data_IF_439317483930
#
_entry.id   IF_439317483930
#
_cell.length_a   1.000
_cell.length_b   1.000
_cell.length_c   1.000
_cell.angle_alpha   90.00
_cell.angle_beta   90.00
_cell.angle_gamma   90.00
#
_symmetry.space_group_name_H-M   'P 1'
#
loop_
_entity.id
_entity.type
_entity.pdbx_description
1 polymer ?
#
# COMPACT_ATOMS: atom_id res chain seq x y z
N UNK A 1 5.88 -13.23 -57.06
CA UNK A 1 4.92 -12.17 -58.40
C UNK A 1 4.15 -11.08 -57.51
N UNK A 2 4.97 -9.71 -57.34
CA UNK A 2 5.02 -8.64 -58.48
C UNK A 2 3.38 -8.23 -58.46
N UNK A 3 3.29 -7.01 -58.32
CA UNK A 3 2.67 -5.99 -58.97
C UNK A 3 2.82 -4.94 -57.27
N UNK A 4 3.68 -3.75 -58.31
CA UNK A 4 3.41 -1.91 -57.79
C UNK A 4 2.27 -1.43 -58.17
N UNK A 5 1.64 -0.61 -57.52
CA UNK A 5 0.76 0.41 -58.18
C UNK A 5 1.05 1.64 -57.51
N UNK A 6 1.56 2.52 -58.30
CA UNK A 6 2.51 3.74 -58.19
C UNK A 6 1.05 5.01 -58.31
N UNK A 7 1.84 6.02 -57.30
CA UNK A 7 1.63 7.28 -57.62
C UNK A 7 0.52 7.98 -58.96
N UNK A 8 0.00 9.05 -58.57
CA UNK A 8 -0.04 10.59 -59.27
C UNK A 8 -1.51 10.94 -59.14
N UNK A 9 -1.99 12.00 -58.74
CA UNK A 9 -2.54 12.99 -59.05
C UNK A 9 -1.96 14.40 -58.21
N UNK A 10 -1.48 15.22 -58.25
CA UNK A 10 -1.31 16.22 -58.73
C UNK A 10 -2.06 17.81 -58.68
N UNK A 11 -1.94 18.78 -58.24
CA UNK A 11 -2.41 20.01 -57.90
C UNK A 11 -3.18 20.71 -58.86
N UNK A 12 -4.22 21.30 -58.34
CA UNK A 12 -4.84 22.61 -59.00
C UNK A 12 -5.04 23.42 -57.66
N UNK A 13 -4.85 24.95 -58.01
CA UNK A 13 -4.69 26.32 -56.87
C UNK A 13 -5.59 26.85 -57.55
N UNK A 14 -6.70 27.17 -56.46
CA UNK A 14 -7.97 28.23 -57.14
C UNK A 14 -7.32 29.21 -55.76
N UNK A 15 -7.18 30.11 -55.72
CA UNK A 15 -6.86 31.14 -54.92
C UNK A 15 -8.39 31.80 -54.60
N UNK A 16 -8.72 31.48 -53.44
CA UNK A 16 -10.14 32.43 -53.04
C UNK A 16 -9.75 33.69 -51.77
N UNK A 17 -9.22 34.89 -52.18
CA UNK A 17 -9.44 35.69 -50.86
C UNK A 17 -10.70 35.97 -50.18
N UNK A 18 -10.86 35.26 -48.75
CA UNK A 18 -11.67 35.46 -48.40
C UNK A 18 -11.35 35.69 -46.70
N UNK A 19 -11.84 36.47 -46.22
CA UNK A 19 -11.81 37.16 -44.50
C UNK A 19 -10.97 36.25 -43.49
N UNK A 20 -9.69 36.56 -43.08
CA UNK A 20 -9.42 36.38 -41.31
C UNK A 20 -10.20 36.44 -40.80
N UNK A 21 -11.36 36.24 -40.27
CA UNK A 21 -11.92 35.84 -38.93
C UNK A 21 -10.98 35.81 -37.87
N UNK A 22 -11.13 36.93 -37.05
CA UNK A 22 -10.22 36.70 -35.94
C UNK A 22 -10.54 35.78 -35.03
N UNK A 23 -9.76 34.77 -34.86
CA UNK A 23 -10.29 34.11 -34.04
C UNK A 23 -10.12 34.59 -32.28
N UNK A 24 -10.90 34.61 -31.80
CA UNK A 24 -10.43 34.88 -30.11
C UNK A 24 -9.38 34.51 -29.45
N UNK A 25 -8.91 35.48 -29.13
CA UNK A 25 -7.65 34.69 -28.67
C UNK A 25 -8.07 34.43 -27.23
N UNK A 26 -7.38 33.57 -26.64
CA UNK A 26 -7.02 33.00 -25.38
C UNK A 26 -8.29 32.87 -24.30
N UNK A 27 -8.49 31.67 -23.85
CA UNK A 27 -8.98 31.69 -22.79
C UNK A 27 -7.57 31.52 -21.85
N UNK A 28 -7.48 32.77 -21.47
CA UNK A 28 -7.05 32.94 -20.52
C UNK A 28 -6.77 32.18 -19.59
N UNK A 29 -5.95 30.87 -19.04
CA UNK A 29 -5.60 29.93 -18.33
C UNK A 29 -5.69 30.63 -17.16
N UNK A 30 -6.69 30.99 -16.40
CA UNK A 30 -6.85 31.52 -15.19
C UNK A 30 -5.37 30.56 -13.81
N UNK A 31 -4.75 31.45 -13.45
CA UNK A 31 -3.83 31.17 -12.58
C UNK A 31 -4.52 29.48 -11.82
N UNK A 32 -4.14 28.41 -11.46
CA UNK A 32 -4.76 27.89 -10.29
C UNK A 32 -4.73 28.49 -8.86
N UNK A 33 -5.97 29.13 -7.92
CA UNK A 33 -5.83 29.74 -6.90
C UNK A 33 -6.41 28.93 -5.75
N UNK A 34 -4.85 28.64 -5.15
CA UNK A 34 -5.09 27.67 -3.74
C UNK A 34 -5.34 28.29 -2.50
N UNK A 35 -5.20 30.04 -2.51
CA UNK A 35 -6.49 30.72 -1.27
C UNK A 35 -7.95 30.61 -1.88
N UNK A 36 -8.12 29.78 -2.00
CA UNK A 36 -10.05 30.21 -2.83
C UNK A 36 -10.79 29.71 -1.52
N UNK A 37 -10.02 29.04 -0.69
CA UNK A 37 -10.95 28.56 0.97
C UNK A 37 -9.79 28.79 2.06
N UNK A 38 -9.51 29.86 1.78
CA UNK A 38 -8.58 30.51 2.82
C UNK A 38 -9.69 31.36 4.43
N UNK A 39 -8.83 30.68 5.09
CA UNK A 39 -9.67 31.46 6.67
C UNK A 39 -10.45 30.19 6.69
N UNK A 40 -10.60 28.76 6.08
CA UNK A 40 -11.47 27.99 6.74
C UNK A 40 -10.08 26.52 7.60
N UNK A 41 -10.81 25.99 8.27
CA UNK A 41 -10.18 25.06 8.86
C UNK A 41 -10.95 23.33 8.64
N UNK A 42 -9.80 23.07 8.39
CA UNK A 42 -10.27 21.16 7.70
C UNK A 42 -9.69 20.08 9.11
N UNK A 43 -10.27 19.03 9.59
CA UNK A 43 -9.35 18.49 10.08
C UNK A 43 -9.37 17.38 9.22
N UNK A 44 -8.41 16.45 9.54
CA UNK A 44 -7.25 15.12 8.85
C UNK A 44 -7.02 14.18 10.06
N UNK A 45 -7.96 13.23 9.39
CA UNK A 45 -7.80 11.98 10.24
C UNK A 45 -6.76 11.05 9.45
N UNK A 46 -5.40 11.26 10.25
CA UNK A 46 -4.10 10.21 9.59
C UNK A 46 -3.81 9.03 10.46
N UNK A 47 -3.60 7.98 9.71
CA UNK A 47 -3.02 6.55 10.11
C UNK A 47 -1.35 6.80 10.94
N UNK A 48 -1.20 6.49 12.32
CA UNK A 48 0.30 6.61 12.73
C UNK A 48 0.91 5.63 11.78
N UNK A 49 1.70 6.30 10.93
CA UNK A 49 3.05 5.64 10.05
C UNK A 49 4.10 6.95 9.52
N UNK A 50 4.77 5.98 9.35
CA UNK A 50 5.99 6.84 8.00
C UNK A 50 5.39 7.29 7.89
N UNK A 51 3.96 7.99 6.63
CA UNK A 51 3.73 8.65 5.52
C UNK A 51 2.91 9.90 6.66
N UNK A 52 1.87 9.35 7.46
CA UNK A 52 1.54 10.26 8.15
C UNK A 52 2.62 11.10 8.95
N UNK A 53 3.56 10.53 9.56
CA UNK A 53 4.54 11.79 9.73
C UNK A 53 4.87 12.52 8.79
N UNK A 54 5.26 12.21 7.52
CA UNK A 54 5.82 12.78 6.52
C UNK A 54 4.85 14.02 5.84
N UNK A 55 3.76 13.73 5.87
CA UNK A 55 2.29 15.04 5.97
C UNK A 55 1.83 15.51 6.53
N UNK A 56 2.59 15.54 8.22
CA UNK A 56 2.44 16.25 9.34
C UNK A 56 3.94 17.16 9.47
N UNK A 57 5.23 16.42 9.32
CA UNK A 57 5.99 17.53 9.20
C UNK A 57 5.82 18.54 8.01
N UNK A 58 5.02 18.42 7.10
CA UNK A 58 5.40 19.19 5.37
C UNK A 58 3.88 20.21 5.83
N UNK A 59 2.78 20.00 6.62
CA UNK A 59 1.77 20.18 7.17
C UNK A 59 1.65 22.15 6.82
N UNK A 60 2.20 22.62 7.80
CA UNK A 60 2.88 24.09 7.07
C UNK A 60 2.56 24.76 6.22
N UNK A 61 3.38 23.83 5.11
CA UNK A 61 4.01 24.61 3.68
C UNK A 61 2.22 24.29 2.87
N UNK A 62 1.43 23.38 3.25
CA UNK A 62 -0.25 23.73 2.55
C UNK A 62 -0.80 24.64 3.43
N UNK A 63 -0.55 24.81 4.68
CA UNK A 63 -1.30 26.14 5.23
C UNK A 63 -1.36 27.67 4.87
N UNK A 64 0.37 27.83 4.36
CA UNK A 64 1.04 29.29 4.06
C UNK A 64 0.49 28.86 2.97
N UNK A 65 0.22 28.09 1.80
CA UNK A 65 0.06 28.33 0.35
C UNK A 65 -1.45 28.62 0.36
N UNK A 66 -1.94 27.48 1.35
CA UNK A 66 -3.46 27.92 1.00
C UNK A 66 -4.50 29.10 2.01
N UNK A 67 -3.73 29.20 3.14
CA UNK A 67 -4.39 29.66 4.09
C UNK A 67 -6.03 28.94 4.97
N UNK A 68 -5.67 27.81 4.63
CA UNK A 68 -6.42 27.24 5.27
C UNK A 68 -5.70 26.02 6.57
N UNK A 69 -6.05 26.18 7.57
CA UNK A 69 -5.86 26.13 8.81
C UNK A 69 -6.14 24.09 9.22
N UNK A 70 -5.62 23.49 9.21
CA UNK A 70 -5.49 22.02 9.30
C UNK A 70 -4.95 21.24 10.73
N UNK A 71 -6.35 20.84 11.23
CA UNK A 71 -6.18 19.83 12.56
C UNK A 71 -5.73 18.53 12.18
N UNK A 72 -4.55 18.05 12.28
CA UNK A 72 -4.06 16.66 12.45
C UNK A 72 -3.95 15.90 13.28
N UNK A 73 -5.02 15.01 13.64
CA UNK A 73 -4.43 13.28 13.91
C UNK A 73 -4.32 12.41 14.28
N UNK A 74 -3.33 11.84 14.47
CA UNK A 74 -2.56 10.44 14.02
C UNK A 74 -3.02 9.71 14.67
N UNK A 75 -3.89 8.31 14.44
CA UNK A 75 -3.86 7.16 15.65
C UNK A 75 -3.71 5.95 14.96
N UNK A 76 -3.50 4.82 15.99
CA UNK A 76 -3.13 3.94 15.54
C UNK A 76 -3.64 3.22 14.58
N UNK A 77 -3.26 2.13 13.46
CA UNK A 77 -3.94 1.69 12.68
C UNK A 77 -5.49 0.89 12.86
N UNK A 78 -5.46 0.13 13.52
CA UNK A 78 -6.62 -0.34 13.90
C UNK A 78 -7.64 0.63 14.28
N UNK A 79 -7.02 1.10 15.50
CA UNK A 79 -8.08 2.19 15.99
C UNK A 79 -8.40 3.27 15.08
N UNK A 80 -7.54 3.94 14.13
CA UNK A 80 -8.30 4.59 13.02
C UNK A 80 -8.86 3.92 12.16
N UNK A 81 -9.49 2.75 11.87
CA UNK A 81 -10.25 2.07 11.18
C UNK A 81 -11.38 1.77 11.96
N UNK A 82 -11.31 1.34 13.13
CA UNK A 82 -12.55 1.47 14.21
C UNK A 82 -13.42 2.42 14.41
N UNK A 83 -12.59 3.92 14.37
CA UNK A 83 -12.92 5.14 14.49
C UNK A 83 -14.13 5.61 13.24
N UNK A 84 -12.79 5.52 12.43
CA UNK A 84 -14.07 5.72 11.10
C UNK A 84 -15.25 4.89 10.51
N UNK A 85 -15.17 3.63 10.64
CA UNK A 85 -16.24 2.94 10.41
C UNK A 85 -17.64 3.53 11.61
N UNK A 86 -16.85 3.66 12.80
CA UNK A 86 -18.38 4.42 13.80
C UNK A 86 -18.70 5.68 13.19
N UNK A 87 -17.96 6.54 13.21
CA UNK A 87 -18.23 7.95 12.81
C UNK A 87 -19.13 7.64 11.15
N UNK A 88 -18.70 7.03 10.14
CA UNK A 88 -19.40 6.81 9.80
C UNK A 88 -21.01 6.18 8.96
N UNK A 89 -21.05 5.21 9.98
CA UNK A 89 -22.50 4.39 10.11
C UNK A 89 -23.31 5.68 10.91
N UNK A 90 -22.58 6.54 11.70
CA UNK A 90 -23.56 7.63 12.44
C UNK A 90 -23.91 8.32 11.87
N UNK A 91 -23.41 8.94 10.47
CA UNK A 91 -23.66 9.73 9.68
C UNK A 91 -23.07 11.17 9.60
N UNK A 92 -21.98 11.11 10.62
CA UNK A 92 -21.28 12.21 10.91
C UNK A 92 -19.83 12.33 10.83
N UNK A 93 -19.01 12.96 10.40
CA UNK A 93 -17.33 12.68 10.85
C UNK A 93 -16.48 13.63 11.46
N UNK A 94 -15.73 13.57 12.61
CA UNK A 94 -14.98 14.72 12.86
C UNK A 94 -13.97 15.16 12.16
N UNK A 95 -13.79 14.42 10.96
CA UNK A 95 -12.90 14.80 9.89
C UNK A 95 -12.86 15.16 8.26
N UNK A 96 -12.85 16.14 7.80
CA UNK A 96 -13.19 16.30 6.65
C UNK A 96 -12.32 15.96 5.90
N UNK A 97 -10.76 15.20 6.09
CA UNK A 97 -10.01 14.13 5.06
C UNK A 97 -9.72 13.09 5.99
N UNK A 98 -9.66 12.04 5.04
CA UNK A 98 -8.91 10.55 5.70
C UNK A 98 -8.22 9.86 5.25
N UNK A 99 -6.89 9.59 5.77
CA UNK A 99 -5.98 8.58 4.92
C UNK A 99 -6.72 7.46 5.19
N UNK A 100 -7.11 6.97 4.10
CA UNK A 100 -7.66 5.42 4.16
C UNK A 100 -6.61 4.35 3.58
N UNK A 101 -6.93 3.08 4.19
CA UNK A 101 -6.41 1.75 3.91
C UNK A 101 -7.10 0.90 2.75
N UNK A 102 -6.70 1.04 1.57
CA UNK A 102 -7.11 0.42 0.18
C UNK A 102 -7.53 -0.68 0.33
N UNK A 103 -6.90 -1.59 1.02
CA UNK A 103 -6.84 -2.95 1.09
C UNK A 103 -8.06 -3.62 2.31
N UNK A 104 -8.79 -2.69 2.96
CA UNK A 104 -9.36 -3.05 4.28
C UNK A 104 -10.58 -1.71 3.82
N UNK A 105 -10.66 -0.85 3.49
CA UNK A 105 -11.76 0.04 3.68
C UNK A 105 -11.95 -0.02 2.61
N UNK A 106 -12.09 -0.02 1.07
CA UNK A 106 -12.32 0.40 -0.07
C UNK A 106 -13.61 0.15 -0.63
N UNK A 107 -13.89 -1.13 -0.24
CA UNK A 107 -15.07 -1.90 -1.11
C UNK A 107 -16.11 -1.28 0.17
N UNK A 108 -15.91 -1.50 1.77
CA UNK A 108 -17.25 -1.16 2.51
C UNK A 108 -17.49 -0.08 3.03
N UNK A 109 -16.39 0.91 2.05
CA UNK A 109 -16.62 2.61 2.33
C UNK A 109 -17.15 3.11 0.78
N UNK A 110 -16.98 2.13 -0.35
CA UNK A 110 -18.13 2.50 -1.65
C UNK A 110 -19.21 2.19 -1.09
N UNK A 111 -19.75 0.89 -0.64
CA UNK A 111 -20.84 0.81 -0.21
C UNK A 111 -21.67 1.76 0.72
N UNK A 112 -20.89 2.13 1.56
CA UNK A 112 -21.52 2.97 2.39
C UNK A 112 -21.74 4.29 2.24
N UNK A 113 -21.26 4.79 0.51
CA UNK A 113 -20.86 6.06 0.08
C UNK A 113 -20.46 6.94 0.81
N UNK A 114 -19.55 6.78 1.51
CA UNK A 114 -18.96 7.60 2.89
C UNK A 114 -17.87 8.22 2.26
N UNK A 115 -17.39 8.44 1.22
CA UNK A 115 -16.58 9.29 0.16
C UNK A 115 -17.12 9.84 -0.34
N UNK A 116 -16.73 11.25 -1.10
CA UNK A 116 -17.73 12.12 -2.09
C UNK A 116 -16.52 11.22 -3.32
N UNK A 117 -17.10 11.74 -4.46
CA UNK A 117 -16.60 11.38 -5.74
C UNK A 117 -15.91 12.59 -6.26
N UNK A 118 -14.82 12.43 -6.52
CA UNK A 118 -13.79 13.30 -6.78
C UNK A 118 -13.93 14.18 -8.16
N UNK A 119 -14.46 13.34 -9.20
CA UNK A 119 -14.80 13.69 -10.34
C UNK A 119 -14.96 14.31 -10.22
N UNK A 120 -16.43 15.09 -10.40
CA UNK A 120 -16.61 16.55 -10.45
C UNK A 120 -15.46 17.40 -10.03
N UNK A 121 -14.30 17.16 -9.30
CA UNK A 121 -14.21 18.46 -8.53
C UNK A 121 -12.20 18.16 -9.54
N UNK A 122 -12.10 17.78 -10.60
CA UNK A 122 -10.70 17.16 -11.14
C UNK A 122 -10.88 18.49 -12.88
N UNK A 123 -12.64 19.48 -12.74
CA UNK A 123 -11.97 20.06 -13.51
C UNK A 123 -11.75 21.62 -12.99
N UNK A 124 -10.93 21.50 -11.50
CA UNK A 124 -10.95 22.62 -10.73
C UNK A 124 -9.12 22.28 -10.56
N UNK A 125 -8.71 21.57 -11.15
CA UNK A 125 -7.03 21.05 -10.23
C UNK A 125 -6.03 21.98 -11.70
N UNK A 126 -5.09 22.30 -10.91
CA UNK A 126 -3.94 23.11 -11.60
C UNK A 126 -3.63 22.20 -12.69
N UNK A 127 -2.80 22.68 -13.67
CA UNK A 127 -2.66 22.04 -14.56
C UNK A 127 -1.64 20.93 -14.61
N UNK A 128 -0.61 21.33 -13.75
CA UNK A 128 0.28 20.54 -13.44
C UNK A 128 0.14 19.07 -12.38
N UNK A 129 -1.15 19.28 -11.90
CA UNK A 129 -1.45 17.93 -11.43
C UNK A 129 -1.30 16.94 -11.73
N UNK A 130 -1.70 16.83 -12.97
CA UNK A 130 -1.58 15.88 -13.89
C UNK A 130 -1.93 14.28 -13.48
N UNK A 131 -3.21 14.12 -13.37
CA UNK A 131 -4.00 12.97 -13.51
C UNK A 131 -3.40 11.27 -13.72
N UNK A 132 -2.74 11.89 -15.11
CA UNK A 132 -1.99 10.48 -15.98
C UNK A 132 -1.00 10.26 -15.17
N UNK A 133 0.21 11.03 -14.15
CA UNK A 133 1.06 10.70 -13.37
C UNK A 133 0.37 9.60 -12.20
N UNK A 134 -0.03 9.37 -12.30
CA UNK A 134 -0.63 8.36 -10.84
C UNK A 134 -0.75 6.97 -11.54
N UNK A 135 -0.02 5.77 -10.74
CA UNK A 135 0.35 4.67 -11.10
C UNK A 135 -1.01 3.82 -11.74
N UNK A 136 -1.14 3.12 -12.75
CA UNK A 136 -2.40 2.35 -12.60
C UNK A 136 -2.85 1.10 -11.22
N UNK A 137 -1.62 1.03 -10.83
CA UNK A 137 -2.31 0.01 -9.46
C UNK A 137 -2.74 0.95 -8.54
N UNK A 138 -2.05 2.25 -8.45
CA UNK A 138 -2.63 2.86 -7.54
C UNK A 138 -4.34 3.42 -7.88
N UNK A 139 -4.51 4.04 -9.54
CA UNK A 139 -5.71 4.22 -9.76
C UNK A 139 -7.01 2.79 -9.48
N UNK A 140 -6.34 1.85 -9.66
CA UNK A 140 -6.91 0.57 -9.56
C UNK A 140 -7.73 0.62 -8.34
N UNK A 141 -6.85 0.65 -7.06
CA UNK A 141 -7.28 1.09 -5.89
C UNK A 141 -8.46 1.84 -5.67
N UNK A 142 -7.90 3.37 -5.96
CA UNK A 142 -8.93 4.55 -5.96
C UNK A 142 -10.18 4.44 -6.52
N UNK A 143 -10.55 4.03 -7.73
CA UNK A 143 -11.56 3.35 -8.91
C UNK A 143 -12.34 2.34 -7.88
N UNK A 144 -13.93 2.88 -8.05
CA UNK A 144 -14.71 2.18 -7.71
C UNK A 144 -15.04 1.34 -8.69
N UNK A 145 -16.36 0.02 -8.29
CA UNK A 145 -16.68 -0.84 -10.06
C UNK A 145 -17.41 0.40 -10.75
N UNK A 146 -17.91 1.43 -9.93
CA UNK A 146 -19.34 1.88 -10.74
C UNK A 146 -18.14 3.45 -11.61
N UNK A 147 -17.18 3.50 -11.85
CA UNK A 147 -16.46 4.17 -12.23
C UNK A 147 -16.32 5.92 -11.22
N UNK A 148 -16.60 5.53 -9.93
CA UNK A 148 -16.29 7.19 -9.01
C UNK A 148 -14.64 6.52 -8.77
N UNK A 149 -14.68 7.98 -8.44
CA UNK A 149 -12.87 7.75 -8.10
C UNK A 149 -13.16 8.82 -6.48
N UNK A 150 -13.04 8.13 -5.32
CA UNK A 150 -13.25 8.20 -4.25
C UNK A 150 -12.06 8.69 -3.22
N UNK A 151 -11.00 8.58 -3.87
CA UNK A 151 -9.61 9.12 -3.26
C UNK A 151 -9.13 9.38 -4.03
N UNK A 152 -7.15 9.85 -3.74
CA UNK A 152 -6.40 9.86 -4.53
C UNK A 152 -5.61 9.17 -4.02
N UNK A 153 -4.31 8.12 -4.82
CA UNK A 153 -3.64 7.73 -4.23
C UNK A 153 -2.79 8.02 -3.38
N UNK A 154 -2.08 7.59 -2.28
CA UNK A 154 -1.07 8.09 -1.38
C UNK A 154 0.50 7.20 -2.01
N UNK A 155 -0.08 5.86 -1.68
CA UNK A 155 1.05 5.14 -1.80
C UNK A 155 0.48 3.74 -1.99
N UNK A 156 1.45 2.90 -2.82
CA UNK A 156 1.84 1.72 -2.58
C UNK A 156 2.41 0.88 -1.61
N UNK A 157 2.49 -0.03 -1.43
CA UNK A 157 3.39 -0.99 -0.48
C UNK A 157 3.64 -2.13 -0.83
N UNK A 158 4.58 -2.35 -1.76
CA UNK A 158 4.82 -3.79 -2.08
C UNK A 158 5.70 -4.37 -1.01
N UNK A 159 5.11 -5.92 -0.45
CA UNK A 159 5.67 -6.43 0.74
C UNK A 159 7.41 -6.90 0.45
N UNK A 160 8.45 -6.63 1.21
CA UNK A 160 9.96 -7.08 0.33
C UNK A 160 10.09 -7.97 1.89
N UNK A 161 11.36 -8.88 1.39
CA UNK A 161 12.06 -9.42 2.37
C UNK A 161 13.42 -9.03 2.92
N UNK A 162 13.62 -8.09 4.10
CA UNK A 162 14.65 -7.40 4.66
C UNK A 162 14.94 -8.79 5.32
N UNK A 163 16.77 -8.84 4.94
CA UNK A 163 17.14 -9.51 5.36
C UNK A 163 18.85 -9.59 6.36
N UNK A 164 19.40 -9.37 7.56
CA UNK A 164 20.56 -8.85 8.07
C UNK A 164 21.58 -10.24 6.99
N UNK A 165 22.30 -8.99 6.28
CA UNK A 165 23.81 -9.60 6.02
C UNK A 165 24.64 -10.13 6.83
N UNK A 166 24.92 -9.43 7.67
CA UNK A 166 25.83 -10.16 8.86
C UNK A 166 26.00 -11.78 9.37
N UNK A 167 24.30 -11.44 9.51
CA UNK A 167 24.04 -12.70 10.31
C UNK A 167 23.99 -14.10 9.14
N UNK A 168 24.24 -13.58 7.68
CA UNK A 168 23.63 -14.41 6.84
C UNK A 168 25.52 -14.84 6.08
N UNK A 169 25.90 -13.40 6.19
CA UNK A 169 27.68 -14.20 5.94
C UNK A 169 28.18 -14.86 7.47
N UNK A 170 28.13 -14.60 8.26
CA UNK A 170 28.48 -15.55 9.30
C UNK A 170 28.50 -17.46 9.08
N UNK A 171 27.43 -17.48 8.70
CA UNK A 171 26.73 -18.90 8.57
C UNK A 171 26.93 -19.13 6.42
N UNK A 172 28.02 -18.35 6.24
CA UNK A 172 28.09 -18.58 4.56
C UNK A 172 26.86 -18.57 3.83
N UNK A 173 25.65 -18.06 4.00
CA UNK A 173 24.45 -17.93 3.49
C UNK A 173 24.28 -16.42 2.45
N UNK A 174 23.90 -16.92 1.64
CA UNK A 174 23.47 -15.71 0.25
C UNK A 174 21.67 -15.37 0.37
N UNK A 175 21.37 -15.00 -0.12
CA UNK A 175 19.71 -14.31 -0.07
C UNK A 175 19.01 -15.11 -0.84
N UNK A 176 18.26 -16.02 -0.04
CA UNK A 176 17.17 -16.90 -0.44
C UNK A 176 16.55 -16.97 -1.77
N UNK A 177 16.45 -18.23 -3.05
CA UNK A 177 15.83 -17.99 -3.88
C UNK A 177 14.66 -18.41 -3.89
N UNK A 178 14.21 -19.14 -3.44
CA UNK A 178 12.69 -20.17 -3.25
C UNK A 178 12.26 -19.60 -1.72
N UNK A 179 10.86 -19.65 -1.20
CA UNK A 179 10.26 -20.05 -0.35
C UNK A 179 11.37 -21.30 0.72
N UNK A 180 11.36 -22.05 -0.16
CA UNK A 180 11.92 -23.48 0.86
C UNK A 180 13.34 -23.00 1.09
N UNK A 181 13.94 -22.35 0.51
CA UNK A 181 15.40 -21.54 1.10
C UNK A 181 15.06 -20.49 2.21
N UNK A 182 14.12 -19.64 2.05
CA UNK A 182 13.61 -19.08 3.51
C UNK A 182 13.48 -19.62 4.35
N UNK A 183 12.64 -20.81 4.48
CA UNK A 183 12.56 -21.44 5.45
C UNK A 183 14.16 -22.36 6.63
N UNK A 184 14.41 -22.50 5.34
CA UNK A 184 16.12 -23.45 5.81
C UNK A 184 17.02 -22.18 5.95
N UNK A 185 16.97 -20.98 5.57
CA UNK A 185 17.82 -20.06 6.16
C UNK A 185 17.03 -19.77 7.50
N UNK A 186 15.92 -19.32 7.77
CA UNK A 186 15.31 -19.09 8.79
C UNK A 186 15.98 -20.00 10.16
N UNK A 187 15.81 -21.55 9.60
CA UNK A 187 16.65 -22.42 10.77
C UNK A 187 17.94 -22.62 10.82
N UNK A 188 18.65 -22.36 10.26
CA UNK A 188 20.41 -21.76 10.00
C UNK A 188 20.26 -20.77 10.83
N UNK A 189 19.67 -19.80 11.26
CA UNK A 189 20.06 -18.58 11.45
C UNK A 189 19.47 -18.21 13.17
N UNK A 190 18.37 -19.92 12.94
CA UNK A 190 17.73 -19.28 14.50
C UNK A 190 18.69 -19.90 15.62
N UNK A 191 19.14 -18.88 16.61
CA UNK A 191 19.75 -19.45 17.53
C UNK A 191 19.11 -18.66 19.03
N UNK A 192 18.43 -19.28 19.79
CA UNK A 192 18.08 -19.07 20.81
C UNK A 192 18.76 -18.52 22.04
N UNK A 193 20.21 -19.38 22.17
CA UNK A 193 21.14 -18.89 23.16
C UNK A 193 21.37 -17.49 22.81
N UNK A 194 22.01 -17.16 21.40
CA UNK A 194 22.45 -16.03 21.69
C UNK A 194 21.14 -14.70 21.02
N UNK A 195 19.96 -15.00 21.20
CA UNK A 195 19.11 -14.32 21.07
C UNK A 195 18.38 -13.64 20.00
N UNK A 196 18.71 -14.84 19.07
CA UNK A 196 18.84 -14.08 17.58
C UNK A 196 17.90 -15.52 17.27
N UNK A 197 16.67 -14.95 16.31
CA UNK A 197 15.71 -15.34 15.76
C UNK A 197 15.49 -15.48 14.24
N UNK A 198 15.85 -16.62 13.23
CA UNK A 198 15.99 -16.88 11.97
C UNK A 198 14.89 -15.48 11.45
N UNK A 199 13.42 -15.67 11.64
CA UNK A 199 12.53 -15.07 11.35
C UNK A 199 11.44 -14.08 12.04
N UNK A 200 11.30 -13.23 11.83
CA UNK A 200 10.93 -12.28 12.49
C UNK A 200 8.95 -12.01 11.59
N UNK A 201 7.70 -11.63 11.74
CA UNK A 201 6.54 -11.17 11.10
C UNK A 201 5.18 -11.20 12.25
N UNK A 202 4.24 -10.63 11.48
CA UNK A 202 3.04 -10.38 12.12
C UNK A 202 2.32 -11.43 12.26
N UNK A 203 2.00 -11.95 13.85
CA UNK A 203 1.30 -12.88 14.20
C UNK A 203 0.03 -12.46 14.88
N UNK A 204 0.33 -11.17 15.39
CA UNK A 204 -1.15 -10.82 16.88
C UNK A 204 -2.29 -11.01 15.25
N UNK A 205 -3.50 -10.99 16.06
CA UNK A 205 -4.52 -11.10 15.01
C UNK A 205 -5.17 -10.04 14.43
N UNK A 206 -5.86 -10.40 13.26
CA UNK A 206 -5.75 -9.93 11.80
C UNK A 206 -5.17 -9.15 11.19
N UNK A 207 -3.68 -9.01 12.04
CA UNK A 207 -2.49 -8.38 11.24
C UNK A 207 -1.52 -9.16 11.12
N UNK A 208 -1.63 -10.85 10.97
CA UNK A 208 -1.15 -11.70 10.73
C UNK A 208 -1.71 -12.39 9.24
N UNK A 209 -3.13 -12.02 8.80
CA UNK A 209 -3.25 -12.66 7.66
C UNK A 209 -2.92 -12.14 6.22
N UNK A 210 -2.35 -10.73 6.69
CA UNK A 210 -1.41 -10.26 5.12
C UNK A 210 0.05 -11.15 4.79
N UNK A 211 0.34 -11.28 5.97
CA UNK A 211 1.78 -12.57 5.89
C UNK A 211 1.36 -13.83 5.32
N UNK A 212 0.42 -13.93 6.05
CA UNK A 212 -0.07 -15.72 5.29
C UNK A 212 -0.99 -15.54 3.68
N UNK A 213 -1.70 -14.55 3.46
CA UNK A 213 -1.89 -14.19 2.41
C UNK A 213 -1.11 -13.88 0.75
N UNK A 214 -0.12 -13.32 1.61
CA UNK A 214 1.22 -12.93 0.92
C UNK A 214 2.19 -14.25 -0.06
N UNK A 215 2.11 -15.58 1.23
CA UNK A 215 2.36 -16.23 1.23
C UNK A 215 1.85 -17.41 0.31
N UNK A 216 0.98 -17.33 0.17
CA UNK A 216 -0.72 -17.89 -0.02
C UNK A 216 -0.82 -17.73 -1.93
N UNK A 217 -0.64 -16.83 -1.82
CA UNK A 217 -0.25 -16.16 -3.61
C UNK A 217 0.69 -16.78 -3.91
N UNK A 218 2.03 -17.10 -3.68
CA UNK A 218 3.36 -17.62 -4.04
C UNK A 218 2.90 -19.41 -4.52
N UNK A 219 2.07 -19.74 -3.91
CA UNK A 219 2.06 -20.93 -3.52
C UNK A 219 1.03 -21.41 -5.09
N UNK A 220 0.49 -20.02 -5.32
CA UNK A 220 -0.53 -20.18 -6.86
C UNK A 220 -2.21 -20.05 -6.19
N UNK A 221 -2.07 -19.58 -4.86
CA UNK A 221 -3.80 -19.39 -4.16
C UNK A 221 -4.34 -18.59 -4.98
N UNK A 222 -5.64 -18.58 -5.22
CA UNK A 222 -6.48 -17.58 -5.53
C UNK A 222 -7.64 -17.47 -4.53
N UNK A 223 -8.05 -16.24 -3.76
CA UNK A 223 -9.01 -16.29 -2.90
C UNK A 223 -10.40 -16.68 -3.44
N UNK A 224 -10.68 -16.71 -4.68
CA UNK A 224 -11.82 -17.66 -4.94
C UNK A 224 -11.74 -18.96 -6.06
N UNK A 225 -12.20 -19.91 -6.31
CA UNK A 225 -12.25 -20.10 -7.56
C UNK A 225 -13.31 -19.88 -9.14
N UNK A 226 -13.26 -20.33 -9.94
CA UNK A 226 -13.91 -20.15 -10.84
C UNK A 226 -15.21 -20.33 -11.05
N UNK A 227 -16.12 -20.62 -9.43
CA UNK A 227 -17.24 -20.64 -9.92
C UNK A 227 -17.33 -18.93 -8.41
N UNK A 228 -16.35 -18.42 -8.06
CA UNK A 228 -16.72 -17.78 -6.70
C UNK A 228 -16.57 -18.01 -5.63
N UNK A 229 -16.85 -19.24 -5.21
CA UNK A 229 -16.38 -19.43 -3.86
C UNK A 229 -15.07 -19.82 -3.16
N UNK A 230 -15.04 -19.36 -2.34
CA UNK A 230 -13.82 -19.15 -1.26
C UNK A 230 -13.19 -20.62 -1.46
N UNK A 231 -12.14 -20.19 -1.85
CA UNK A 231 -11.04 -21.13 -2.21
C UNK A 231 -9.56 -21.27 -1.05
N UNK A 232 -10.09 -21.17 0.14
CA UNK A 232 -9.22 -20.95 1.25
C UNK A 232 -8.71 -21.94 2.10
N UNK A 233 -9.26 -23.37 1.86
CA UNK A 233 -8.86 -24.53 2.53
C UNK A 233 -8.20 -25.34 1.76
N UNK A 234 -7.80 -24.99 0.20
CA UNK A 234 -6.90 -25.64 -0.65
C UNK A 234 -5.74 -26.25 -0.42
N UNK A 235 -5.11 -27.06 -1.19
CA UNK A 235 -3.77 -27.60 -0.80
C UNK A 235 -2.76 -26.45 -0.80
N UNK A 236 -3.49 -25.07 -1.82
CA UNK A 236 -2.11 -24.08 -1.83
C UNK A 236 -2.09 -23.43 -0.62
N UNK A 237 -3.69 -22.99 0.14
CA UNK A 237 -3.75 -22.32 1.41
C UNK A 237 -3.30 -22.80 2.63
N UNK A 238 -3.28 -24.40 2.42
CA UNK A 238 -2.73 -25.12 3.82
C UNK A 238 -1.89 -25.10 3.49
N UNK A 239 -0.25 -25.48 2.32
CA UNK A 239 1.03 -25.15 2.37
C UNK A 239 1.76 -23.96 2.82
N UNK A 240 0.66 -23.27 2.23
CA UNK A 240 1.03 -21.88 2.60
C UNK A 240 1.14 -21.03 4.13
N UNK A 241 0.20 -21.69 5.18
CA UNK A 241 -0.27 -21.44 6.36
C UNK A 241 0.66 -22.33 7.37
N UNK A 242 1.03 -23.31 6.66
CA UNK A 242 2.09 -24.41 7.12
C UNK A 242 3.47 -23.80 7.02
N UNK A 243 3.87 -22.73 5.62
CA UNK A 243 5.20 -21.99 5.94
C UNK A 243 4.67 -21.20 7.21
N UNK A 244 4.04 -20.05 6.88
CA UNK A 244 3.85 -19.36 8.17
C UNK A 244 3.58 -19.65 8.94
N UNK A 245 2.82 -20.48 9.86
CA UNK A 245 3.05 -21.35 11.02
C UNK A 245 4.67 -21.73 11.23
N UNK A 246 5.15 -22.62 10.28
CA UNK A 246 6.39 -22.59 10.88
C UNK A 246 7.65 -22.17 10.94
N UNK A 247 7.83 -20.53 9.92
CA UNK A 247 8.70 -19.54 9.93
C UNK A 247 8.61 -18.80 11.65
N UNK A 248 7.11 -18.68 12.51
CA UNK A 248 6.62 -17.77 13.18
C UNK A 248 7.14 -18.60 14.43
N UNK A 249 6.65 -20.00 14.38
CA UNK A 249 6.76 -20.90 15.57
C UNK A 249 7.84 -21.29 15.78
N UNK A 250 9.06 -21.77 14.99
CA UNK A 250 9.87 -23.00 15.07
C UNK A 250 11.19 -21.81 15.31
N UNK A 251 11.44 -20.80 14.39
CA UNK A 251 12.36 -19.84 13.83
C UNK A 251 12.08 -18.49 14.28
N UNK A 252 10.46 -18.15 15.07
CA UNK A 252 10.07 -16.95 15.53
C UNK A 252 10.82 -16.85 16.82
N UNK A 253 10.20 -15.17 17.54
CA UNK A 253 10.51 -14.98 19.04
C UNK A 253 9.42 -15.97 19.62
N UNK A 254 9.64 -16.40 21.14
CA UNK A 254 8.38 -16.27 22.06
C UNK A 254 7.14 -15.64 21.87
N UNK A 255 5.83 -15.75 21.66
CA UNK A 255 5.10 -15.15 22.23
C UNK A 255 5.11 -14.35 20.44
N UNK A 256 5.29 -14.71 19.31
CA UNK A 256 5.42 -14.34 18.14
C UNK A 256 3.94 -13.98 17.87
N UNK A 257 2.81 -14.54 18.63
CA UNK A 257 1.09 -14.00 18.02
C UNK A 257 0.92 -12.83 18.79
N UNK A 258 1.84 -12.13 19.59
CA UNK A 258 1.28 -10.99 19.66
C UNK A 258 1.83 -9.49 18.86
N UNK A 259 2.76 -10.18 18.25
CA UNK A 259 3.52 -9.03 17.41
C UNK A 259 2.87 -8.76 15.89
N UNK A 260 2.75 -7.04 15.58
CA UNK A 260 2.41 -6.80 14.80
C UNK A 260 3.80 -6.15 14.13
N UNK A 261 3.50 -5.43 13.30
CA UNK A 261 4.92 -4.67 12.32
C UNK A 261 5.63 -3.70 13.05
N UNK A 262 5.41 -3.10 14.47
CA UNK A 262 6.19 -2.56 15.45
C UNK A 262 7.13 -3.38 16.02
N UNK A 263 6.61 -4.77 16.60
CA UNK A 263 7.43 -4.99 17.48
C UNK A 263 8.11 -6.36 16.57
N UNK A 264 7.61 -6.71 15.46
CA UNK A 264 8.79 -7.42 14.38
C UNK A 264 9.66 -6.04 13.84
N UNK A 265 9.92 -5.21 13.82
CA UNK A 265 10.55 -3.99 13.30
C UNK A 265 11.55 -4.07 14.29
N UNK A 266 11.05 -3.54 15.80
CA UNK A 266 11.93 -3.30 16.89
C UNK A 266 12.78 -4.59 17.10
N UNK A 267 12.76 -5.92 17.10
CA UNK A 267 13.20 -6.59 16.63
C UNK A 267 14.14 -6.78 15.99
N UNK A 268 13.96 -6.69 14.88
CA UNK A 268 15.25 -6.19 13.53
C UNK A 268 15.93 -5.11 13.77
N UNK A 269 15.47 -4.17 14.02
CA UNK A 269 16.08 -2.92 14.08
C UNK A 269 17.44 -3.80 15.57
N UNK A 270 17.43 -4.14 16.58
CA UNK A 270 18.26 -4.25 17.47
C UNK A 270 18.96 -5.73 16.92
N UNK A 271 18.99 -5.62 15.40
CA UNK A 271 19.62 -6.87 15.27
C UNK A 271 19.40 -8.19 15.77
N UNK A 272 18.61 -8.67 16.11
CA UNK A 272 17.92 -9.74 16.58
C UNK A 272 16.93 -11.04 15.59
N UNK A 273 16.63 -10.62 14.64
CA UNK A 273 15.90 -11.09 13.74
C UNK A 273 16.99 -11.26 12.50
N UNK A 274 16.99 -12.23 12.08
CA UNK A 274 17.58 -12.53 10.82
C UNK A 274 17.25 -12.36 9.24
N UNK A 275 15.55 -12.79 8.95
CA UNK A 275 14.61 -12.15 8.15
C UNK A 275 13.42 -11.53 9.13
N UNK A 276 12.78 -10.57 7.71
CA UNK A 276 11.15 -10.38 8.20
C UNK A 276 10.47 -9.78 6.57
N UNK A 277 9.18 -10.36 6.81
CA UNK A 277 8.90 -10.00 5.94
C UNK A 277 7.78 -8.85 6.05
N UNK A 278 7.94 -7.68 5.20
CA UNK A 278 6.88 -6.69 5.74
C UNK A 278 7.11 -5.77 4.40
N UNK A 279 5.92 -4.23 4.21
CA UNK A 279 5.87 -3.72 3.62
C UNK A 279 7.45 -2.88 3.40
N UNK A 280 7.76 -2.41 1.78
CA UNK A 280 8.74 -1.49 1.82
C UNK A 280 8.95 -0.07 2.71
N UNK A 281 7.68 0.77 2.87
CA UNK A 281 7.94 1.36 3.81
C UNK A 281 8.48 1.44 5.15
N UNK A 282 8.26 0.48 5.66
CA UNK A 282 8.80 0.25 7.62
C UNK A 282 10.68 0.35 7.38
N UNK A 283 11.43 0.64 5.86
CA UNK A 283 12.51 0.79 5.64
C UNK A 283 13.62 1.76 6.85
N UNK A 284 12.90 3.02 6.57
CA UNK A 284 13.72 3.98 7.26
C UNK A 284 13.92 4.34 8.41
N UNK A 285 13.74 3.71 9.73
CA UNK A 285 14.31 3.52 10.82
C UNK A 285 15.58 2.48 10.50
N UNK A 286 15.29 1.48 9.74
CA UNK A 286 16.38 0.75 9.41
C UNK A 286 18.15 1.44 9.47
N UNK A 287 18.17 2.60 8.48
CA UNK A 287 19.43 3.08 8.43
C UNK A 287 19.20 3.89 9.12
N UNK A 288 18.48 4.60 10.39
CA UNK A 288 18.95 5.64 10.86
C UNK A 288 19.52 5.37 12.40
N UNK A 289 21.04 5.59 12.50
CA UNK A 289 21.75 5.52 13.39
C UNK A 289 21.35 5.87 15.25
N UNK A 290 20.42 6.74 15.58
CA UNK A 290 20.05 6.85 16.61
C UNK A 290 19.01 5.78 16.77
N UNK A 291 18.59 4.73 16.07
CA UNK A 291 17.15 4.14 16.13
C UNK A 291 17.82 2.48 15.81
N UNK A 292 18.87 2.27 15.17
CA UNK A 292 18.64 1.11 14.57
C UNK A 292 20.50 0.50 14.76
N UNK A 293 20.46 -0.62 14.97
CA UNK A 293 21.71 -1.01 15.25
C UNK A 293 22.07 -2.42 13.78
N UNK A 294 21.37 -2.21 13.42
CA UNK A 294 21.76 -2.56 12.01
C UNK A 294 21.72 -1.73 10.51
N UNK A 295 21.75 -0.59 10.76
CA UNK A 295 22.57 0.35 9.92
C UNK A 295 23.67 -0.11 8.64
N UNK A 296 23.40 -0.02 7.43
CA UNK A 296 24.27 -0.74 6.61
C UNK A 296 24.47 -2.17 6.29
N UNK A 297 23.71 -3.08 7.48
CA UNK A 297 23.89 -4.30 7.43
C UNK A 297 22.45 -4.53 7.22
N UNK A 298 21.86 -4.21 6.48
CA UNK A 298 19.86 -4.60 5.83
C UNK A 298 20.27 -4.93 4.67
N UNK A 299 19.64 -6.03 4.08
CA UNK A 299 19.74 -6.23 2.82
C UNK A 299 18.09 -6.30 2.31
N UNK A 300 17.92 -5.29 1.22
CA UNK A 300 16.22 -5.37 0.82
C UNK A 300 16.14 -6.56 -0.51
N UNK A 301 15.86 -7.03 0.09
CA UNK A 301 15.24 -8.71 -1.33
C UNK A 301 13.42 -8.40 -1.58
N UNK A 302 13.60 -8.62 -3.49
CA UNK A 302 12.46 -8.75 -4.00
C UNK A 302 11.72 -10.18 -3.57
N UNK A 303 10.73 -10.41 -2.78
CA UNK A 303 9.83 -11.48 -2.83
C UNK A 303 10.74 -12.85 -3.44
N UNK A 304 11.20 -13.81 -2.65
CA UNK A 304 11.72 -14.64 -3.92
C UNK A 304 10.51 -15.52 -4.07
N UNK A 305 10.21 -16.45 -5.35
CA UNK A 305 9.88 -16.98 -6.19
C UNK A 305 9.05 -18.04 -4.99
N UNK A 306 7.75 -18.18 -4.51
CA UNK A 306 7.05 -19.32 -4.33
C UNK A 306 6.77 -20.81 -5.13
N UNK A 307 6.60 -21.52 -4.82
CA UNK A 307 6.61 -22.86 -5.76
C UNK A 307 5.89 -22.92 -7.10
N UNK A 308 4.82 -21.83 -7.24
CA UNK A 308 4.09 -21.72 -8.45
C UNK A 308 3.78 -20.47 -8.93
N UNK A 309 4.50 -18.99 -8.27
CA UNK A 309 4.30 -17.64 -8.66
C UNK A 309 5.49 -16.90 -7.89
N UNK A 310 6.43 -16.35 -9.04
CA UNK A 310 7.39 -15.11 -8.07
C UNK A 310 5.96 -13.83 -7.95
N UNK A 311 5.58 -13.28 -6.68
CA UNK A 311 4.64 -12.27 -6.11
C UNK A 311 4.98 -11.86 -5.03
N UNK A 312 4.80 -10.28 -5.07
CA UNK A 312 4.86 -9.50 -4.16
C UNK A 312 3.80 -8.74 -3.62
N UNK A 313 2.65 -9.05 -2.44
CA UNK A 313 1.89 -8.59 -1.76
C UNK A 313 1.58 -6.99 -1.53
N UNK A 314 0.47 -6.22 -2.38
CA UNK A 314 0.67 -4.85 -2.14
C UNK A 314 -0.38 -5.06 -1.76
N UNK A 315 -0.25 -3.66 -0.42
CA UNK A 315 -0.72 -2.93 0.05
C UNK A 315 -1.00 -1.54 0.20
N UNK A 316 -2.30 -0.67 -0.21
CA UNK A 316 -2.15 0.74 -0.60
C UNK A 316 -2.86 1.02 0.24
N UNK A 317 -2.35 2.78 0.24
CA UNK A 317 -3.27 3.96 0.99
C UNK A 317 -3.76 5.16 0.21
N UNK A 318 -4.71 5.82 0.59
CA UNK A 318 -5.62 7.10 -0.49
C UNK A 318 -5.36 7.98 0.48
N UNK A 319 -6.08 9.45 -0.27
CA UNK A 319 -6.19 10.23 0.46
C UNK A 319 -7.73 10.54 0.38
N UNK A 320 -9.04 10.90 0.76
CA UNK A 320 -10.27 10.89 0.48
C UNK A 320 -11.04 11.69 1.26
N UNK A 321 -12.42 12.37 0.77
CA UNK A 321 -12.88 13.25 1.20
C UNK A 321 -14.01 12.93 1.91
N UNK A 322 -14.81 13.05 3.47
CA UNK A 322 -16.05 12.77 3.71
C UNK A 322 -16.97 13.25 3.41
N UNK A 323 -18.13 12.30 2.56
CA UNK A 323 -18.96 12.69 2.01
C UNK A 323 -19.70 13.76 2.76
N UNK A 324 -19.56 13.72 4.74
CA UNK A 324 -20.50 14.33 5.31
C UNK A 324 -19.71 15.80 5.48
N UNK A 325 -18.44 15.79 5.06
CA UNK A 325 -17.85 17.30 5.17
C UNK A 325 -18.97 18.25 4.24
N UNK A 326 -18.61 19.37 5.35
CA UNK A 326 -19.29 20.69 4.77
C UNK A 326 -18.45 21.08 4.12
N UNK A 327 -17.10 21.05 4.12
CA UNK A 327 -15.57 22.03 4.05
C UNK A 327 -14.75 20.97 2.69
N UNK A 328 -15.91 20.60 1.36
CA UNK A 328 -15.47 19.60 0.31
C UNK A 328 -14.24 19.85 -0.09
N UNK A 329 -14.04 21.53 -0.78
CA UNK A 329 -13.28 22.13 -1.58
C UNK A 329 -12.01 22.25 -1.14
N UNK A 330 -11.80 22.83 0.45
CA UNK A 330 -10.41 22.67 1.28
C UNK A 330 -10.25 21.46 1.20
N UNK A 331 -10.79 20.22 1.77
CA UNK A 331 -10.55 18.82 1.92
C UNK A 331 -9.74 18.33 0.71
N UNK A 332 -10.90 18.82 -0.54
CA UNK A 332 -9.80 18.85 -1.54
C UNK A 332 -9.07 18.88 -1.98
N UNK A 333 -8.54 20.66 -1.90
CA UNK A 333 -7.19 21.26 -2.16
C UNK A 333 -5.99 20.36 -1.23
N UNK A 334 -6.30 19.88 0.10
CA UNK A 334 -5.29 18.94 1.07
C UNK A 334 -5.15 17.68 0.63
N UNK A 335 -6.37 17.44 0.04
CA UNK A 335 -5.65 16.12 -0.76
C UNK A 335 -4.99 15.98 -1.90
N UNK A 336 -5.55 17.16 -2.85
CA UNK A 336 -4.59 17.08 -3.77
C UNK A 336 -2.40 17.22 -3.30
N UNK A 337 -2.95 18.16 -2.45
CA UNK A 337 -1.68 18.44 -1.68
C UNK A 337 -0.63 17.22 -1.21
N UNK A 338 -1.50 16.54 -0.32
CA UNK A 338 -0.87 15.32 0.37
C UNK A 338 -0.62 14.29 -0.76
N UNK A 339 -0.69 14.45 -2.09
CA UNK A 339 -0.58 13.20 -2.96
C UNK A 339 0.01 13.88 -4.22
N UNK A 340 0.59 15.02 -4.57
CA UNK A 340 0.93 15.95 -5.42
C UNK A 340 2.30 15.13 -5.67
N UNK A 341 3.27 15.69 -6.72
CA UNK A 341 4.29 15.57 -6.95
C UNK A 341 5.26 15.71 -6.02
N UNK A 342 5.31 16.76 -5.79
CA UNK A 342 6.57 17.50 -4.82
C UNK A 342 5.96 17.00 -3.25
N UNK A 343 5.04 15.96 -2.74
CA UNK A 343 5.00 15.35 -1.63
C UNK A 343 5.06 13.74 -2.10
N UNK A 344 5.33 13.45 -3.29
CA UNK A 344 5.45 12.04 -3.63
C UNK A 344 6.79 12.17 -4.04
N UNK A 345 7.90 12.69 -4.49
CA UNK A 345 9.15 13.16 -4.37
C UNK A 345 9.68 12.72 -2.90
N UNK A 346 9.37 13.37 -1.90
CA UNK A 346 9.50 13.50 -0.43
C UNK A 346 9.31 12.55 -0.06
N UNK A 347 8.19 11.62 -0.58
CA UNK A 347 7.77 10.11 0.05
C UNK A 347 9.00 9.11 -0.36
N UNK A 348 9.96 9.37 -1.92
CA UNK A 348 10.46 8.70 -2.42
C UNK A 348 11.61 8.97 -1.72
N UNK A 349 12.45 9.94 -1.26
CA UNK A 349 13.54 11.01 -1.11
C UNK A 349 14.14 10.31 0.94
N UNK A 350 12.49 10.07 1.48
CA UNK A 350 12.64 9.39 2.82
C UNK A 350 12.32 8.56 3.16
N UNK A 351 11.50 7.59 1.87
CA UNK A 351 11.96 5.88 1.86
C UNK A 351 10.23 5.86 2.82
N UNK A 352 9.10 7.02 2.80
CA UNK A 352 8.26 6.76 3.76
C UNK A 352 7.55 6.04 3.16
N UNK A 353 6.92 5.80 2.15
CA UNK A 353 6.44 4.46 1.36
C UNK A 353 6.65 4.11 -0.10
N UNK A 354 6.39 3.81 -1.03
CA UNK A 354 6.49 3.38 -2.13
C UNK A 354 5.79 4.66 -3.10
N UNK A 355 5.75 5.22 -3.89
CA UNK A 355 5.00 6.67 -4.06
C UNK A 355 4.26 6.03 -5.60
N UNK A 356 3.16 6.52 -5.84
CA UNK A 356 2.02 6.24 -6.73
C UNK A 356 2.34 7.08 -7.86
N UNK A 357 3.04 8.21 -7.58
CA UNK A 357 3.25 9.12 -8.84
C UNK A 357 4.73 8.62 -9.64
N UNK A 358 4.24 8.17 -10.91
CA UNK A 358 5.72 7.68 -11.57
C UNK A 358 6.72 8.73 -12.13
N UNK A 359 6.43 10.11 -12.02
CA UNK A 359 7.08 11.06 -11.90
C UNK A 359 8.53 11.57 -10.99
N UNK A 360 7.71 10.56 -9.30
CA UNK A 360 8.94 10.59 -8.40
C UNK A 360 9.93 10.18 -8.87
N UNK A 361 10.28 8.75 -9.23
CA UNK A 361 11.02 7.69 -9.72
C UNK A 361 11.89 8.08 -10.29
N UNK A 362 11.63 9.90 -11.49
CA UNK A 362 12.46 10.59 -12.50
C UNK A 362 12.97 11.40 -11.61
N UNK A 363 12.50 12.18 -10.54
CA UNK A 363 12.77 13.27 -9.83
C UNK A 363 14.58 13.49 -9.17
N UNK A 364 15.11 14.20 -9.83
CA UNK A 364 16.54 14.02 -9.50
C UNK A 364 16.44 14.87 -8.43
N UNK A 365 16.24 15.72 -7.52
CA UNK A 365 16.60 15.88 -6.18
C UNK A 365 16.03 15.06 -5.41
N UNK A 366 15.04 14.16 -5.73
CA UNK A 366 14.27 12.82 -4.62
C UNK A 366 15.56 12.15 -4.45
N UNK A 367 15.84 11.58 -5.99
CA UNK A 367 16.90 10.81 -5.67
C UNK A 367 18.06 10.71 -5.11
N UNK A 368 18.26 12.37 -6.00
CA UNK A 368 19.67 12.71 -4.97
C UNK A 368 19.84 12.63 -3.43
N UNK A 369 18.87 13.04 -3.01
CA UNK A 369 18.37 12.80 -1.52
C UNK A 369 17.53 11.57 -0.73
N UNK A 370 17.76 10.60 -1.37
CA UNK A 370 17.13 8.93 -0.67
C UNK A 370 18.65 8.77 0.34
N UNK A 371 17.41 8.87 1.50
CA UNK A 371 18.14 8.57 2.61
C UNK A 371 18.18 6.87 3.18
N UNK A 372 17.90 5.88 1.65
CA UNK A 372 17.79 4.70 2.05
C UNK A 372 18.93 3.85 1.21
N UNK A 373 19.26 2.99 0.89
CA UNK A 373 19.94 2.45 -0.04
C UNK A 373 19.51 2.27 -1.71
N UNK A 374 20.51 2.20 -2.79
CA UNK A 374 19.62 1.95 -3.99
C UNK A 374 19.65 0.88 -4.10
N UNK A 375 19.87 -0.08 -3.27
CA UNK A 375 19.19 -1.52 -3.12
C UNK A 375 17.72 -1.56 -2.96
N UNK A 376 17.24 -0.55 -1.83
CA UNK A 376 15.92 -0.51 -1.53
C UNK A 376 15.16 0.29 -2.91
N UNK A 377 15.49 0.64 -3.07
CA UNK A 377 14.38 1.17 -4.60
C UNK A 377 14.86 0.80 -5.40
N UNK A 378 15.78 -0.42 -6.15
CA UNK A 378 15.54 -1.24 -7.24
C UNK A 378 14.34 -2.62 -6.48
N UNK A 379 14.89 -2.67 -5.54
CA UNK A 379 13.79 -3.99 -4.70
C UNK A 379 12.39 -3.25 -4.83
N UNK A 380 12.26 -2.17 -4.62
CA UNK A 380 10.67 -1.50 -4.63
C UNK A 380 10.39 -1.45 -6.07
N UNK A 381 10.69 -1.28 -6.64
CA UNK A 381 10.48 -1.03 -8.56
C UNK A 381 10.52 -2.42 -9.07
N UNK A 382 11.16 -3.82 -8.82
CA UNK A 382 11.22 -4.97 -9.15
C UNK A 382 9.54 -5.70 -7.98
N UNK A 383 9.39 -5.16 -7.06
CA UNK A 383 7.96 -5.77 -6.08
C UNK A 383 7.16 -5.27 -6.75
N UNK A 384 6.97 -3.96 -7.04
CA UNK A 384 6.10 -3.35 -7.37
C UNK A 384 5.60 -4.10 -9.08
N UNK A 385 6.57 -5.04 -10.62
CA UNK A 385 6.40 -5.18 -11.19
C UNK A 385 5.16 -6.55 -10.91
N UNK A 386 5.81 -7.18 -9.79
CA UNK A 386 5.21 -8.27 -9.58
C UNK A 386 4.02 -8.34 -8.26
N UNK A 387 3.84 -7.19 -8.18
CA UNK A 387 2.68 -6.90 -7.19
C UNK A 387 0.96 -7.68 -7.53
N UNK A 388 0.42 -7.88 -6.41
CA UNK A 388 -1.05 -8.33 -6.00
C UNK A 388 -1.38 -7.84 -5.25
N UNK A 389 -2.98 -7.35 -5.32
CA UNK A 389 -3.63 -7.73 -4.19
C UNK A 389 -3.10 -8.45 -2.86
N UNK A 390 -3.13 -7.93 -1.67
CA UNK A 390 -2.48 -8.71 -0.80
C UNK A 390 -3.41 -9.61 0.18
N UNK A 391 -4.63 -8.83 -0.34
CA UNK A 391 -6.23 -9.53 0.70
C UNK A 391 -6.91 -10.05 -0.55
N UNK A 392 -8.19 -10.48 -0.50
CA UNK A 392 -9.14 -10.59 -1.08
C UNK A 392 -9.92 -9.21 -1.21
N UNK A 393 -10.26 -8.67 -2.50
CA UNK A 393 -10.92 -7.41 -2.91
C UNK A 393 -12.64 -7.29 -2.04
N UNK A 394 -13.00 -7.15 -1.28
CA UNK A 394 -14.18 -7.78 -0.77
C UNK A 394 -14.81 -6.76 0.13
N UNK A 395 -16.38 -6.81 0.44
CA UNK A 395 -17.00 -5.60 1.48
C UNK A 395 -16.52 -6.46 2.77
N UNK A 396 -16.98 -7.59 3.19
CA UNK A 396 -16.45 -8.05 4.71
C UNK A 396 -15.65 -8.09 5.03
N UNK A 397 -13.71 -7.59 4.34
CA UNK A 397 -12.59 -8.12 4.08
C UNK A 397 -12.01 -7.59 6.19
N UNK A 398 -12.61 -7.32 6.44
CA UNK A 398 -12.44 -6.84 7.74
C UNK A 398 -13.12 -8.33 8.98
N UNK A 399 -13.76 -8.86 8.73
CA UNK A 399 -14.23 -10.48 9.43
C UNK A 399 -13.59 -11.49 8.81
N UNK A 400 -12.91 -11.37 6.92
CA UNK A 400 -12.43 -11.98 6.64
C UNK A 400 -11.02 -11.94 7.25
N UNK A 401 -10.36 -11.05 7.86
CA UNK A 401 -9.32 -10.92 8.43
C UNK A 401 -9.50 -10.88 9.94
N UNK A 402 -10.70 -10.79 10.55
CA UNK A 402 -10.99 -11.49 12.06
C UNK A 402 -10.84 -12.88 12.14
N UNK A 403 -11.51 -13.99 11.38
CA UNK A 403 -11.43 -14.95 11.57
C UNK A 403 -10.77 -15.35 10.79
N UNK A 404 -9.82 -15.30 9.86
CA UNK A 404 -8.47 -16.33 9.42
C UNK A 404 -7.72 -15.53 10.36
N UNK A 405 -7.49 -14.72 10.96
CA UNK A 405 -5.98 -13.94 12.14
C UNK A 405 -6.76 -14.77 13.29
N UNK A 406 -7.61 -15.65 13.54
CA UNK A 406 -8.23 -16.08 14.68
C UNK A 406 -7.53 -17.78 14.61
N UNK A 407 -7.98 -18.40 12.89
CA UNK A 407 -7.24 -19.41 12.69
C UNK A 407 -6.00 -19.47 12.83
N UNK A 408 -5.03 -18.47 12.45
CA UNK A 408 -3.84 -18.54 12.13
C UNK A 408 -2.70 -18.34 13.53
N UNK A 409 -3.72 -17.35 14.47
CA UNK A 409 -3.17 -17.89 16.18
C UNK A 409 -2.86 -18.89 16.63
N UNK A 410 -4.53 -19.65 16.34
CA UNK A 410 -4.88 -21.38 17.00
C UNK A 410 -3.33 -22.05 16.53
N UNK A 411 -3.26 -21.92 15.08
CA UNK A 411 -2.09 -22.94 14.47
C UNK A 411 -0.93 -22.53 14.98
N UNK A 412 -0.31 -21.27 15.65
CA UNK A 412 1.00 -20.51 16.29
C UNK A 412 0.71 -21.41 17.53
N UNK A 413 -0.56 -21.74 18.89
CA UNK A 413 -0.57 -22.17 19.58
C UNK A 413 -0.63 -23.88 19.35
N UNK A 414 -0.67 -24.30 17.86
CA UNK A 414 -0.18 -25.86 17.61
C UNK A 414 -1.64 -26.86 17.37
N UNK A 415 -2.60 -25.56 17.00
CA UNK A 415 -3.94 -26.90 16.61
C UNK A 415 -3.33 -26.58 14.92
N UNK A 416 -3.94 -27.78 14.50
CA UNK A 416 -4.09 -28.72 12.86
C UNK A 416 -3.98 -27.07 12.02
N UNK A 417 -3.36 -27.33 11.12
CA UNK A 417 -3.23 -26.19 9.88
C UNK A 417 -4.58 -26.42 8.82
N UNK A 418 -4.88 -27.97 8.77
CA UNK A 418 -5.91 -27.82 7.43
C UNK A 418 -7.57 -27.81 8.23
N UNK A 419 -7.43 -28.18 9.81
CA UNK A 419 -8.82 -27.92 10.57
C UNK A 419 -9.43 -26.63 10.81
N UNK A 420 -8.20 -25.99 10.74
CA UNK A 420 -8.42 -24.34 11.37
C UNK A 420 -8.72 -23.47 10.33
N UNK A 421 -8.26 -23.73 8.94
CA UNK A 421 -8.22 -23.52 7.55
C UNK A 421 -9.91 -23.57 6.93
N UNK A 422 -10.12 -25.20 7.36
CA UNK A 422 -11.73 -25.68 6.86
C UNK A 422 -12.72 -25.11 8.00
N UNK A 423 -12.45 -24.98 9.31
CA UNK A 423 -13.29 -23.96 10.44
C UNK A 423 -13.69 -22.27 9.96
N UNK A 424 -11.98 -21.80 9.75
CA UNK A 424 -12.46 -20.40 8.92
C UNK A 424 -12.89 -20.18 7.82
N UNK A 425 -13.31 -21.35 6.59
CA UNK A 425 -13.62 -21.02 5.82
C UNK A 425 -14.93 -21.21 6.42
N UNK A 426 -15.26 -21.78 6.30
CA UNK A 426 -17.18 -22.47 7.01
C UNK A 426 -17.83 -21.27 7.66
N UNK A 427 -16.87 -20.94 8.60
CA UNK A 427 -17.09 -19.20 9.45
C UNK A 427 -17.49 -18.14 8.14
N UNK A 428 -16.72 -17.90 7.62
CA UNK A 428 -16.60 -16.80 6.81
C UNK A 428 -17.50 -17.28 5.68
N UNK A 429 -17.85 -17.74 5.36
CA UNK A 429 -18.75 -17.78 3.53
C UNK A 429 -19.94 -17.68 3.74
N UNK A 430 -20.93 -17.28 4.97
CA UNK A 430 -21.87 -17.05 5.03
C UNK A 430 -21.70 -15.59 4.93
N UNK A 431 -20.89 -14.92 5.69
CA UNK A 431 -20.67 -13.57 6.02
C UNK A 431 -20.39 -12.98 4.53
N UNK A 432 -19.38 -13.42 3.91
CA UNK A 432 -19.61 -13.00 2.64
C UNK A 432 -20.50 -13.11 1.79
N UNK A 433 -21.35 -14.28 1.98
CA UNK A 433 -22.47 -14.36 0.78
C UNK A 433 -23.19 -13.20 1.29
N UNK A 434 -23.75 -12.70 2.50
CA UNK A 434 -24.92 -12.03 3.08
C UNK A 434 -23.83 -10.76 2.35
N UNK A 435 -23.26 -10.43 2.59
CA UNK A 435 -22.44 -9.09 2.48
C UNK A 435 -22.52 -8.69 0.96
N UNK A 436 -22.02 -9.43 0.21
CA UNK A 436 -21.77 -9.62 -1.45
C UNK A 436 -23.46 -9.74 -2.15
N UNK A 437 -24.47 -9.77 -1.46
CA UNK A 437 -25.53 -10.10 -2.09
C UNK A 437 -26.29 -8.35 -2.02
#
# INVERSE_FOLDING_TARGET
MTSKFQRRVILKAAAASGAIAAVPQGFAQTSFDWKRYSGQSIEVHLVKSPRGDLLQKYQKEFEDMSGIKVGAEQIPEQQSRQKAVIEFNSGKTSFDVIHLSYHVQKRQFAKGKWMEDLRPMFSTTPADFDRGDFSAGGMFYATQTDGRIDSLPLNLDPWILYWNKELFAAKGLAYPKTYAEIVDAAKKLHDPSSGIVGFVGRGLKNANVPLWTGLFLGFGGQFFDGAGKLATETPEAVASATMYRDLLKNTGPAGASGYNWNEAQSLFLQGKAAMWIDGSGFAPPLEDATKSRVVGKVGYGVMPPGPKLQVSATFGDGMGVSAFSSKKGAAFLYTMWATGKAMQARMLATGAGAPVRLSAYRDKEALANLKLPVEWLATVGESMRIARPGLPIIEPVTEFRDVFGIALTNMLNGADVPAELKKATAEFAPVLAKAES
#
